data_IF_052790963983
#
_entry.id   IF_052790963983
#
_cell.length_a   1.000
_cell.length_b   1.000
_cell.length_c   1.000
_cell.angle_alpha   90.00
_cell.angle_beta   90.00
_cell.angle_gamma   90.00
#
_symmetry.space_group_name_H-M   'P 1'
#
loop_
_entity.id
_entity.type
_entity.pdbx_description
1 polymer ?
#
# COMPACT_ATOMS: atom_id res chain seq x y z
N UNK A 1 30.34 -8.65 -10.98
CA UNK A 1 30.87 -7.63 -9.47
C UNK A 1 29.59 -6.56 -9.66
N UNK A 2 28.16 -7.26 -9.14
CA UNK A 2 27.18 -6.65 -8.63
C UNK A 2 27.79 -5.28 -7.59
N UNK A 3 27.60 -4.27 -8.12
CA UNK A 3 27.19 -2.77 -7.69
C UNK A 3 26.76 -2.94 -6.27
N UNK A 4 26.95 -2.52 -5.07
CA UNK A 4 25.92 -2.45 -4.04
C UNK A 4 26.04 -0.83 -4.10
N UNK A 5 24.71 -0.60 -4.81
CA UNK A 5 24.55 0.49 -4.89
C UNK A 5 24.18 0.91 -3.10
N UNK A 6 25.15 1.60 -2.44
CA UNK A 6 24.44 2.26 -1.15
C UNK A 6 23.57 2.92 -1.06
N UNK A 7 22.16 2.87 -1.47
CA UNK A 7 21.20 3.36 -1.44
C UNK A 7 21.12 5.09 -0.66
N UNK A 8 20.97 5.78 -1.60
CA UNK A 8 21.28 7.19 -0.34
C UNK A 8 19.87 7.48 0.55
N UNK A 9 19.95 8.35 1.33
CA UNK A 9 18.82 8.41 2.05
C UNK A 9 17.90 9.52 0.93
N UNK A 10 16.32 8.85 1.27
CA UNK A 10 15.22 9.58 0.77
C UNK A 10 15.13 11.24 0.72
N UNK A 11 15.86 12.60 0.74
CA UNK A 11 15.24 13.14 1.03
C UNK A 11 13.67 13.56 0.57
N UNK A 12 12.99 14.48 1.68
CA UNK A 12 11.81 15.15 1.85
C UNK A 12 12.08 16.09 1.02
N UNK A 13 11.28 16.35 -0.47
CA UNK A 13 11.59 17.33 -1.28
C UNK A 13 10.47 18.18 -1.39
N UNK A 14 9.25 17.76 -1.00
CA UNK A 14 7.96 18.76 -1.17
C UNK A 14 7.97 19.10 0.59
N UNK A 15 8.46 20.28 0.50
CA UNK A 15 9.09 21.15 1.98
C UNK A 15 7.35 22.36 2.07
N UNK A 16 6.72 22.42 0.84
CA UNK A 16 5.46 23.15 1.03
C UNK A 16 4.73 22.86 2.01
N UNK A 17 3.98 21.91 3.19
CA UNK A 17 3.95 21.44 3.97
C UNK A 17 5.07 21.45 5.22
N UNK A 18 4.80 22.72 6.05
CA UNK A 18 5.42 22.72 6.95
C UNK A 18 5.53 21.65 8.13
N UNK A 19 6.41 21.19 8.53
CA UNK A 19 5.77 20.67 9.81
C UNK A 19 4.31 20.52 10.81
N UNK A 20 4.36 21.59 10.62
CA UNK A 20 3.39 22.02 11.43
C UNK A 20 2.15 21.60 10.90
N UNK A 21 1.72 22.02 9.54
CA UNK A 21 0.84 21.39 8.52
C UNK A 21 0.95 20.06 8.41
N UNK A 22 1.53 19.52 8.18
CA UNK A 22 1.83 18.07 8.71
C UNK A 22 1.11 17.52 9.64
N UNK A 23 1.32 18.37 10.88
CA UNK A 23 0.82 17.92 12.27
C UNK A 23 -0.70 18.08 11.76
N UNK A 24 -1.41 19.28 11.58
CA UNK A 24 -2.38 19.67 11.31
C UNK A 24 -3.62 18.91 10.78
N UNK A 25 -2.84 18.43 9.27
CA UNK A 25 -2.81 17.37 8.23
C UNK A 25 -3.33 16.16 9.30
N UNK A 26 -2.78 15.40 9.85
CA UNK A 26 -3.02 14.80 10.58
C UNK A 26 -4.12 14.74 11.66
N UNK A 27 -4.19 15.95 12.63
CA UNK A 27 -5.01 16.09 13.66
C UNK A 27 -6.58 15.79 12.77
N UNK A 28 -6.83 16.15 11.52
CA UNK A 28 -8.14 16.16 10.87
C UNK A 28 -8.27 15.03 9.80
N UNK A 29 -7.19 13.91 9.69
CA UNK A 29 -6.90 12.98 9.35
C UNK A 29 -7.81 11.71 9.83
N UNK A 30 -8.94 10.99 9.10
CA UNK A 30 -9.83 10.23 9.60
C UNK A 30 -9.08 8.29 9.39
N UNK A 31 -7.98 8.28 8.24
CA UNK A 31 -7.52 7.32 8.47
C UNK A 31 -6.05 7.68 9.42
N UNK A 32 -6.40 6.44 10.77
CA UNK A 32 -5.35 6.42 11.68
C UNK A 32 -3.66 6.06 11.09
N UNK A 33 -3.58 5.70 9.42
CA UNK A 33 -2.50 4.91 9.16
C UNK A 33 -1.38 6.04 8.58
N UNK A 34 -2.54 6.83 7.45
CA UNK A 34 -2.07 8.22 7.06
C UNK A 34 -1.94 9.04 8.03
N UNK A 35 -2.51 9.70 9.11
CA UNK A 35 -2.36 10.62 10.15
C UNK A 35 -0.66 10.09 10.79
N UNK A 36 -0.07 9.00 10.92
CA UNK A 36 0.72 8.28 11.85
C UNK A 36 1.88 8.60 10.26
N UNK A 37 1.52 8.62 9.09
CA UNK A 37 2.58 8.44 8.37
C UNK A 37 2.87 10.45 8.22
N UNK A 38 1.89 11.08 8.34
CA UNK A 38 1.93 12.24 7.75
C UNK A 38 2.59 13.10 9.56
N UNK A 39 2.89 12.20 10.92
CA UNK A 39 3.43 12.62 11.85
C UNK A 39 5.36 12.04 11.75
N UNK A 40 5.45 11.02 11.05
CA UNK A 40 6.65 11.07 11.10
C UNK A 40 7.45 11.43 10.04
N UNK A 41 6.59 12.30 8.68
CA UNK A 41 7.36 13.03 7.61
C UNK A 41 7.65 14.11 8.53
N UNK A 42 6.57 14.49 9.51
CA UNK A 42 6.65 16.13 10.22
C UNK A 42 8.10 16.36 11.10
N UNK A 43 8.29 14.93 11.58
CA UNK A 43 9.32 14.55 12.75
C UNK A 43 10.74 14.62 11.78
N UNK A 44 10.72 14.12 10.65
CA UNK A 44 11.82 14.06 9.81
C UNK A 44 12.27 15.95 9.46
N UNK A 45 10.93 16.61 9.03
CA UNK A 45 11.13 17.39 8.75
C UNK A 45 12.11 18.58 10.22
N UNK A 46 11.32 18.49 11.25
CA UNK A 46 12.22 19.20 12.36
C UNK A 46 13.47 18.59 12.89
N UNK A 47 13.93 17.36 11.77
CA UNK A 47 15.58 16.73 12.01
C UNK A 47 15.29 15.66 12.72
N UNK A 48 14.31 15.36 13.26
CA UNK A 48 14.67 13.73 14.03
C UNK A 48 15.02 12.63 12.63
N UNK A 49 15.93 11.67 12.84
CA UNK A 49 16.72 10.34 11.99
C UNK A 49 15.52 9.79 11.76
N UNK A 50 15.39 9.24 10.61
CA UNK A 50 14.70 8.26 10.00
C UNK A 50 13.95 6.99 10.77
N UNK A 51 15.12 6.25 11.13
CA UNK A 51 14.33 5.28 12.27
C UNK A 51 13.85 6.06 13.38
N UNK A 52 14.04 6.70 14.10
CA UNK A 52 13.66 7.50 15.58
C UNK A 52 12.15 7.66 14.92
N UNK A 53 11.84 8.91 13.90
CA UNK A 53 10.24 8.89 13.14
C UNK A 53 9.76 7.85 13.24
N UNK A 54 10.31 6.93 12.29
CA UNK A 54 9.55 5.82 11.85
C UNK A 54 9.11 4.69 13.00
N UNK A 55 9.94 4.60 14.10
CA UNK A 55 9.58 3.99 15.33
C UNK A 55 8.86 4.76 16.08
N UNK A 56 8.82 6.02 16.07
CA UNK A 56 7.61 6.61 16.90
C UNK A 56 6.32 7.00 16.75
N UNK A 57 6.13 6.90 15.33
CA UNK A 57 4.90 6.78 14.46
C UNK A 57 4.46 5.44 14.15
N UNK A 58 5.37 4.17 15.07
CA UNK A 58 4.63 2.54 14.81
C UNK A 58 5.02 2.08 13.76
N UNK A 59 6.38 2.04 12.82
CA UNK A 59 6.61 1.93 11.35
C UNK A 59 8.34 1.58 11.62
N UNK A 60 8.48 0.86 10.51
CA UNK A 60 9.66 0.49 9.93
C UNK A 60 10.33 2.00 9.42
N UNK A 61 11.74 1.84 9.03
CA UNK A 61 12.31 2.70 8.62
C UNK A 61 12.05 2.40 7.10
N UNK A 62 12.33 1.06 6.64
CA UNK A 62 11.99 0.77 5.01
C UNK A 62 10.47 1.37 4.51
N UNK A 63 9.34 1.22 5.82
CA UNK A 63 8.32 1.29 5.49
C UNK A 63 8.09 3.28 5.18
N UNK A 64 9.24 4.34 6.35
CA UNK A 64 9.11 5.36 5.86
C UNK A 64 9.50 5.42 5.01
N UNK A 65 10.52 4.94 4.63
CA UNK A 65 11.35 5.65 3.14
C UNK A 65 9.96 5.37 1.62
N UNK A 66 9.76 4.50 1.72
CA UNK A 66 8.75 4.01 0.74
C UNK A 66 7.66 5.31 0.97
N UNK A 67 7.04 5.60 2.27
CA UNK A 67 6.32 7.02 1.87
C UNK A 67 6.56 8.04 1.93
N UNK A 68 7.78 8.41 1.97
CA UNK A 68 8.61 9.31 1.56
C UNK A 68 8.65 9.30 -0.15
N UNK A 69 9.15 8.51 -0.45
CA UNK A 69 8.97 8.44 -1.72
C UNK A 69 7.72 8.73 -2.69
N UNK A 70 6.23 8.15 -2.00
CA UNK A 70 5.24 8.14 -2.41
C UNK A 70 4.64 10.13 -2.33
N UNK A 71 5.01 10.63 -1.31
CA UNK A 71 4.75 12.04 -0.29
C UNK A 71 5.36 12.51 -1.67
N UNK A 72 6.42 12.29 -1.59
CA UNK A 72 7.36 13.48 -2.86
C UNK A 72 6.48 13.37 -4.49
N UNK A 73 5.96 12.53 -4.79
CA UNK A 73 5.47 12.27 -6.00
C UNK A 73 4.37 13.22 -5.73
N UNK A 74 3.19 12.42 -4.76
CA UNK A 74 1.81 12.53 -5.04
C UNK A 74 1.41 13.49 -3.58
N UNK A 75 1.70 14.25 -2.94
CA UNK A 75 1.38 15.12 -1.79
C UNK A 75 0.66 14.39 -0.38
N UNK A 76 0.11 14.66 0.27
CA UNK A 76 -0.74 14.41 1.00
C UNK A 76 -2.00 13.16 0.50
N UNK A 77 -1.93 13.58 -0.68
CA UNK A 77 -3.12 12.05 -0.89
C UNK A 77 -2.14 10.79 -1.52
N UNK A 78 -1.02 10.80 -1.40
CA UNK A 78 0.24 9.97 -1.65
C UNK A 78 0.75 9.02 -0.20
N UNK A 79 -0.22 9.84 1.25
CA UNK A 79 0.11 9.41 2.00
C UNK A 79 -1.17 8.32 2.60
N UNK A 80 -2.53 8.48 1.79
CA UNK A 80 -3.48 7.32 1.84
C UNK A 80 -3.31 6.32 1.41
N UNK A 81 -4.01 5.45 1.81
CA UNK A 81 -3.86 3.82 1.37
C UNK A 81 -4.77 3.63 1.13
N UNK A 82 -5.05 3.93 -0.55
CA UNK A 82 -5.71 3.44 -1.49
C UNK A 82 -5.84 1.96 -1.88
N UNK A 83 -7.99 1.88 -1.92
CA UNK A 83 -8.06 0.11 -1.71
C UNK A 83 -7.52 -0.74 -3.20
N UNK A 84 -6.52 -1.39 -2.76
CA UNK A 84 -5.87 -1.98 -3.53
C UNK A 84 -6.99 -2.54 -5.02
N UNK A 85 -7.09 -2.46 -6.03
CA UNK A 85 -7.70 -2.44 -7.18
C UNK A 85 -7.99 -4.05 -7.15
N UNK A 86 -9.28 -4.55 -7.36
CA UNK A 86 -9.13 -6.04 -7.69
C UNK A 86 -8.58 -6.40 -8.50
N UNK A 87 -8.01 -7.83 -8.26
CA UNK A 87 -7.28 -8.61 -9.34
C UNK A 87 -8.05 -9.00 -10.46
N UNK A 88 -7.90 -8.40 -11.43
CA UNK A 88 -8.63 -8.36 -12.81
C UNK A 88 -9.00 -10.18 -12.42
N UNK A 89 -10.03 -10.37 -13.35
CA UNK A 89 -10.68 -11.60 -13.21
C UNK A 89 -10.08 -12.41 -14.40
N UNK A 90 -9.94 -14.01 -13.86
CA UNK A 90 -8.61 -14.59 -14.50
C UNK A 90 -9.49 -14.81 -15.80
N UNK A 91 -11.06 -14.97 -15.56
CA UNK A 91 -12.16 -15.62 -16.67
C UNK A 91 -12.85 -14.43 -17.32
N UNK A 92 -12.50 -14.14 -18.83
CA UNK A 92 -13.65 -13.82 -19.56
C UNK A 92 -15.21 -14.21 -19.15
N UNK A 93 -16.20 -13.18 -20.08
CA UNK A 93 -17.44 -13.51 -19.98
C UNK A 93 -17.58 -14.81 -20.71
N UNK A 94 -16.92 -15.50 -21.51
CA UNK A 94 -17.38 -16.61 -22.27
C UNK A 94 -17.15 -17.64 -21.76
N UNK A 95 -15.56 -17.56 -21.09
CA UNK A 95 -15.39 -18.62 -20.49
C UNK A 95 -16.17 -18.58 -18.91
N UNK A 96 -16.73 -17.46 -18.25
CA UNK A 96 -17.68 -17.93 -17.07
C UNK A 96 -18.97 -18.41 -17.66
N UNK A 97 -19.09 -18.16 -18.61
CA UNK A 97 -20.95 -18.47 -19.40
C UNK A 97 -20.11 -20.44 -19.57
N UNK A 98 -19.17 -20.69 -20.35
CA UNK A 98 -18.78 -22.18 -20.63
C UNK A 98 -18.49 -22.87 -19.03
N UNK A 99 -17.83 -22.35 -17.95
CA UNK A 99 -17.89 -22.91 -16.90
C UNK A 99 -19.12 -22.88 -16.18
N UNK A 100 -20.15 -21.69 -16.44
CA UNK A 100 -21.71 -22.43 -16.09
C UNK A 100 -22.40 -23.66 -16.54
N UNK A 101 -22.18 -23.57 -18.38
CA UNK A 101 -22.67 -24.68 -18.60
C UNK A 101 -21.73 -26.00 -17.71
N UNK A 102 -21.09 -26.09 -17.75
CA UNK A 102 -20.17 -27.34 -16.93
C UNK A 102 -20.86 -27.24 -15.30
N UNK A 103 -21.03 -26.85 -14.87
CA UNK A 103 -21.34 -26.72 -13.40
C UNK A 103 -23.38 -27.06 -13.05
N UNK A 104 -23.62 -26.19 -14.57
CA UNK A 104 -25.00 -27.17 -14.39
C UNK A 104 -25.42 -28.17 -15.29
N UNK A 105 -24.75 -28.46 -16.23
CA UNK A 105 -24.79 -30.28 -16.37
C UNK A 105 -24.23 -30.93 -15.64
N UNK A 106 -23.42 -30.63 -14.20
CA UNK A 106 -22.89 -31.41 -13.22
C UNK A 106 -22.05 -32.55 -13.79
N UNK A 107 -21.34 -33.31 -12.63
CA UNK A 107 -20.51 -33.98 -13.67
C UNK A 107 -21.25 -35.52 -13.91
N UNK A 108 -20.46 -36.69 -14.49
CA UNK A 108 -20.98 -37.19 -14.73
C UNK A 108 -20.45 -38.66 -14.27
N UNK A 109 -20.95 -39.28 -12.79
CA UNK A 109 -20.93 -40.42 -12.06
C UNK A 109 -19.93 -41.79 -12.64
N UNK A 110 -20.11 -42.26 -13.78
CA UNK A 110 -19.84 -43.01 -14.42
C UNK A 110 -17.61 -42.66 -14.92
N UNK A 111 -17.74 -41.44 -15.21
CA UNK A 111 -16.34 -40.97 -15.57
C UNK A 111 -15.20 -40.03 -14.72
N UNK A 112 -16.32 -39.25 -14.47
CA UNK A 112 -15.44 -38.11 -13.10
C UNK A 112 -15.57 -38.28 -11.65
N UNK A 113 -15.80 -40.11 -11.77
CA UNK A 113 -15.00 -40.65 -10.53
C UNK A 113 -16.53 -40.16 -9.07
N UNK A 114 -17.01 -39.53 -8.88
CA UNK A 114 -17.67 -38.84 -8.24
C UNK A 114 -18.23 -39.86 -7.10
N UNK A 115 -17.92 -39.56 -6.03
CA UNK A 115 -18.18 -40.37 -5.15
C UNK A 115 -19.83 -39.87 -3.72
N UNK A 116 -20.49 -40.09 -3.77
CA UNK A 116 -21.82 -38.97 -2.91
C UNK A 116 -20.86 -40.17 -1.08
N UNK A 117 -20.57 -38.62 -0.42
CA UNK A 117 -20.93 -39.09 0.98
C UNK A 117 -22.12 -38.68 1.59
#
# INVERSE_FOLDING_TARGET
MRETVMSAAVAITRTDPTATELRRAAGKCRDARAARRMLALALVLEGADRRTAAETCGMNRQTLRDWVHRYNAEGLAGLVTLPGGARPRRLDADQISELRSWVEAGPDPAVDGVVRW
#
